data_IF_764784967804
#
_entry.id   IF_764784967804
#
_cell.length_a   1.000
_cell.length_b   1.000
_cell.length_c   1.000
_cell.angle_alpha   90.00
_cell.angle_beta   90.00
_cell.angle_gamma   90.00
#
_symmetry.space_group_name_H-M   'P 1'
#
loop_
_entity.id
_entity.type
_entity.pdbx_description
1 polymer ?
#
# COMPACT_ATOMS: atom_id res chain seq x y z
N UNK A 1 40.72 -36.34 -8.58
CA UNK A 1 39.45 -36.34 -8.64
C UNK A 1 38.60 -35.17 -7.87
N UNK A 2 38.39 -34.36 -7.24
CA UNK A 2 37.37 -33.50 -6.80
C UNK A 2 35.96 -33.30 -7.56
N UNK A 3 34.87 -33.55 -5.92
CA UNK A 3 33.71 -33.56 -6.61
C UNK A 3 33.36 -32.06 -6.86
N UNK A 4 32.80 -31.70 -8.08
CA UNK A 4 32.03 -30.35 -8.31
C UNK A 4 31.07 -29.87 -6.46
N UNK A 5 30.84 -29.04 -6.22
CA UNK A 5 30.28 -28.50 -4.96
C UNK A 5 29.03 -28.35 -5.94
N UNK A 6 27.55 -28.73 -5.06
CA UNK A 6 26.78 -27.98 -5.19
C UNK A 6 26.27 -27.11 -4.63
N UNK A 7 26.19 -25.66 -4.74
CA UNK A 7 26.66 -24.46 -4.34
C UNK A 7 25.26 -24.02 -4.07
N UNK A 8 25.35 -23.28 -2.97
CA UNK A 8 23.48 -22.77 -2.81
C UNK A 8 22.97 -22.42 -3.61
N UNK A 9 21.46 -22.79 -3.62
CA UNK A 9 20.46 -22.70 -4.66
C UNK A 9 20.30 -21.06 -4.38
N UNK A 10 20.38 -20.18 -5.62
CA UNK A 10 19.98 -18.74 -5.63
C UNK A 10 18.49 -18.61 -4.99
N UNK A 11 18.54 -17.85 -3.97
CA UNK A 11 17.12 -17.17 -3.35
C UNK A 11 16.07 -16.93 -4.17
N UNK A 12 15.21 -18.07 -3.84
CA UNK A 12 13.97 -18.06 -4.96
C UNK A 12 12.92 -16.41 -5.09
N UNK A 13 13.54 -15.92 -6.09
CA UNK A 13 12.41 -14.55 -6.29
C UNK A 13 11.46 -14.78 -5.88
N UNK A 14 10.60 -13.90 -5.21
CA UNK A 14 9.10 -14.13 -4.94
C UNK A 14 8.29 -13.16 -6.37
N UNK A 15 8.09 -13.64 -7.00
CA UNK A 15 7.72 -12.88 -8.52
C UNK A 15 6.36 -11.81 -7.77
N UNK A 16 6.54 -10.65 -7.79
CA UNK A 16 5.54 -9.54 -7.63
C UNK A 16 4.45 -10.16 -8.46
N UNK A 17 3.34 -10.61 -8.00
CA UNK A 17 2.05 -11.05 -8.53
C UNK A 17 1.41 -9.97 -8.21
N UNK A 18 0.95 -9.36 -9.88
CA UNK A 18 -0.31 -8.34 -10.10
C UNK A 18 -1.31 -8.86 -9.97
N UNK A 19 -2.60 -8.81 -9.39
CA UNK A 19 -3.95 -9.44 -9.52
C UNK A 19 -4.28 -8.67 -10.78
N UNK A 20 -5.38 -9.38 -11.50
CA UNK A 20 -6.26 -8.65 -12.80
C UNK A 20 -7.08 -7.45 -12.76
N UNK A 21 -6.77 -6.77 -13.46
CA UNK A 21 -7.86 -5.14 -13.38
C UNK A 21 -9.24 -5.68 -13.41
N UNK A 22 -9.85 -5.02 -12.14
CA UNK A 22 -10.72 -5.35 -11.99
C UNK A 22 -12.05 -4.88 -13.33
N UNK A 23 -12.58 -6.01 -13.61
CA UNK A 23 -13.73 -5.91 -14.58
C UNK A 23 -15.08 -5.48 -14.26
N UNK A 24 -15.98 -5.31 -15.17
CA UNK A 24 -18.02 -5.40 -14.86
C UNK A 24 -18.08 -6.73 -14.37
N UNK A 25 -18.75 -6.78 -13.61
CA UNK A 25 -19.68 -7.85 -12.53
C UNK A 25 -18.54 -8.05 -11.40
N UNK A 26 -17.31 -7.54 -11.04
CA UNK A 26 -16.45 -7.94 -10.22
C UNK A 26 -16.57 -7.32 -9.07
N UNK A 27 -16.80 -8.01 -7.59
CA UNK A 27 -17.08 -7.75 -6.81
C UNK A 27 -15.52 -6.97 -5.85
N UNK A 28 -15.68 -5.51 -5.63
CA UNK A 28 -15.04 -4.85 -4.88
C UNK A 28 -15.55 -4.40 -3.28
N UNK A 29 -14.21 -4.74 -2.48
CA UNK A 29 -14.19 -4.75 -1.39
C UNK A 29 -14.46 -3.28 -0.88
N UNK A 30 -15.41 -2.79 -0.18
CA UNK A 30 -15.27 -1.56 0.57
C UNK A 30 -15.15 -1.43 2.07
N UNK A 31 -13.62 -0.78 2.74
CA UNK A 31 -13.49 -0.87 3.99
C UNK A 31 -13.12 0.32 4.33
N UNK A 32 -13.75 0.22 6.07
CA UNK A 32 -13.04 1.89 6.56
C UNK A 32 -11.68 1.29 7.33
N UNK A 33 -10.43 1.70 6.64
CA UNK A 33 -9.24 1.54 7.63
C UNK A 33 -8.64 2.15 8.58
N UNK A 34 -9.56 3.48 8.63
CA UNK A 34 -9.51 4.45 9.43
C UNK A 34 -10.40 5.25 11.06
N UNK A 35 -10.93 5.90 10.17
CA UNK A 35 -12.07 6.17 11.22
C UNK A 35 -13.65 5.88 10.28
N UNK A 36 -15.23 5.24 10.46
CA UNK A 36 -15.89 5.07 10.00
C UNK A 36 -16.57 6.59 9.65
N UNK A 37 -15.96 7.19 8.77
CA UNK A 37 -16.66 8.12 8.35
C UNK A 37 -18.36 8.56 7.68
N UNK A 38 -17.92 7.75 6.23
CA UNK A 38 -19.81 7.67 6.33
C UNK A 38 -20.90 7.49 7.31
N UNK A 39 -21.05 7.03 8.40
CA UNK A 39 -21.63 7.19 9.78
C UNK A 39 -21.75 8.58 9.67
N UNK A 40 -20.94 9.81 9.67
CA UNK A 40 -21.21 11.26 10.01
C UNK A 40 -21.46 11.96 8.22
N UNK A 41 -20.80 11.13 7.48
CA UNK A 41 -21.46 11.89 6.31
C UNK A 41 -21.48 10.79 4.92
N UNK A 42 -22.56 10.21 4.94
CA UNK A 42 -22.93 9.17 3.92
C UNK A 42 -23.34 9.67 2.86
N UNK A 43 -23.57 10.50 2.48
CA UNK A 43 -23.73 11.30 0.92
C UNK A 43 -22.13 11.37 0.02
N UNK A 44 -21.43 11.58 0.67
CA UNK A 44 -20.18 11.19 -0.27
C UNK A 44 -19.74 10.00 -0.64
N UNK A 45 -20.09 9.01 0.08
CA UNK A 45 -19.65 7.67 0.17
C UNK A 45 -20.68 6.53 -0.39
N UNK A 46 -22.23 7.30 -0.78
CA UNK A 46 -23.46 7.10 -1.15
C UNK A 46 -22.69 7.12 -2.51
N UNK A 47 -22.64 8.43 -3.41
CA UNK A 47 -22.14 8.79 -4.51
C UNK A 47 -20.91 7.69 -5.15
N UNK A 48 -20.19 7.24 -3.85
CA UNK A 48 -18.62 6.14 -4.41
C UNK A 48 -19.08 5.14 -4.74
N UNK A 49 -20.49 4.48 -4.05
CA UNK A 49 -20.83 3.21 -4.36
C UNK A 49 -21.14 3.61 -5.32
N UNK A 50 -22.22 4.10 -5.80
CA UNK A 50 -23.08 4.87 -7.29
C UNK A 50 -22.46 4.69 -7.91
N UNK A 51 -21.45 5.46 -7.99
CA UNK A 51 -20.45 5.24 -9.46
C UNK A 51 -19.65 3.92 -9.24
N UNK A 52 -19.18 3.41 -8.44
CA UNK A 52 -18.57 1.86 -8.55
C UNK A 52 -19.43 1.23 -9.51
N UNK A 53 -21.03 1.07 -9.29
CA UNK A 53 -21.74 0.25 -9.94
C UNK A 53 -22.07 0.78 -11.31
N UNK A 54 -22.58 2.04 -11.21
CA UNK A 54 -22.49 3.10 -12.42
C UNK A 54 -21.73 3.12 -13.51
N UNK A 55 -20.89 3.72 -13.41
CA UNK A 55 -19.76 3.84 -14.06
C UNK A 55 -18.70 3.23 -14.12
N UNK A 56 -18.64 1.85 -13.68
CA UNK A 56 -17.50 1.38 -13.44
C UNK A 56 -18.05 -0.72 -13.64
N UNK A 57 -18.90 -0.30 -13.68
CA UNK A 57 -20.00 -2.18 -13.35
C UNK A 57 -19.56 -2.64 -12.32
N UNK A 58 -19.22 -2.60 -11.31
CA UNK A 58 -18.65 -3.03 -9.74
C UNK A 58 -19.31 -3.33 -9.10
N UNK A 59 -19.28 -4.30 -8.47
CA UNK A 59 -20.47 -4.70 -7.59
C UNK A 59 -19.61 -3.86 -5.95
N UNK A 60 -19.58 -3.31 -5.50
CA UNK A 60 -19.00 -2.86 -4.12
C UNK A 60 -19.72 -3.74 -2.70
N UNK A 61 -19.01 -4.19 -1.66
CA UNK A 61 -19.24 -4.87 -0.88
C UNK A 61 -19.17 -4.25 0.51
N UNK A 62 -19.64 -3.45 0.97
CA UNK A 62 -19.44 -3.23 2.55
C UNK A 62 -19.03 -4.17 3.41
N UNK A 63 -17.71 -3.72 3.80
CA UNK A 63 -17.94 -4.75 5.46
C UNK A 63 -18.60 -3.89 6.35
N UNK A 64 -18.13 -4.98 7.89
CA UNK A 64 -18.81 -4.72 9.05
C UNK A 64 -18.74 -3.34 9.59
N UNK A 65 -17.26 -2.60 9.34
CA UNK A 65 -16.73 -1.28 9.94
C UNK A 65 -16.80 -0.24 9.11
N UNK A 66 -17.28 -0.48 7.57
CA UNK A 66 -17.46 1.00 6.87
C UNK A 66 -18.05 2.19 7.15
N UNK A 67 -18.86 1.79 7.94
CA UNK A 67 -20.47 3.00 8.39
C UNK A 67 -20.12 2.90 9.72
N UNK A 68 -19.45 2.55 10.76
CA UNK A 68 -18.79 2.89 11.85
C UNK A 68 -17.64 3.20 12.80
N UNK A 69 -18.45 4.25 13.40
CA UNK A 69 -17.78 5.39 14.21
C UNK A 69 -16.91 4.99 15.69
N UNK A 70 -15.94 4.92 16.13
CA UNK A 70 -15.32 4.15 17.44
C UNK A 70 -15.14 2.65 17.05
N UNK A 71 -14.51 2.09 16.19
CA UNK A 71 -13.96 0.51 15.44
C UNK A 71 -12.91 0.62 16.31
N UNK A 72 -12.62 -0.38 16.96
CA UNK A 72 -11.43 -0.73 17.83
C UNK A 72 -10.48 -1.04 16.40
N UNK A 73 -9.18 -1.06 16.76
CA UNK A 73 -7.96 -1.54 15.78
C UNK A 73 -8.28 -3.19 15.11
N UNK A 74 -8.82 -3.88 16.27
CA UNK A 74 -8.93 -5.26 16.03
C UNK A 74 -10.44 -5.42 15.21
N UNK A 75 -11.67 -4.92 15.29
CA UNK A 75 -12.30 -4.85 14.43
C UNK A 75 -12.27 -4.07 12.83
N UNK A 76 -11.72 -3.41 13.22
CA UNK A 76 -10.73 -2.48 11.74
C UNK A 76 -10.00 -3.58 11.28
N UNK A 77 -9.57 -4.70 11.67
CA UNK A 77 -8.54 -5.56 11.87
C UNK A 77 -9.09 -6.82 10.64
N UNK A 78 -10.14 -6.89 11.59
CA UNK A 78 -10.72 -8.78 11.17
C UNK A 78 -11.40 -8.02 9.50
N UNK A 79 -11.49 -6.87 9.36
CA UNK A 79 -11.74 -6.07 7.76
C UNK A 79 -10.42 -6.17 6.81
N UNK A 80 -9.19 -6.13 7.83
CA UNK A 80 -7.99 -6.02 6.67
C UNK A 80 -6.86 -6.86 6.67
N UNK A 81 -6.02 -6.79 5.28
CA UNK A 81 -5.19 -7.15 5.49
C UNK A 81 -4.31 -5.05 5.91
N UNK A 82 -3.11 -5.54 6.78
CA UNK A 82 -2.44 -4.55 7.32
C UNK A 82 -1.38 -3.66 6.98
N UNK A 83 -1.85 -2.52 7.34
CA UNK A 83 -0.42 -1.06 6.99
C UNK A 83 -1.60 -0.26 8.04
N UNK A 84 -0.50 -0.14 9.30
CA UNK A 84 -1.23 1.01 10.18
C UNK A 84 -2.35 1.48 10.97
N UNK A 85 -2.22 1.24 12.19
CA UNK A 85 -3.72 2.10 12.68
C UNK A 85 -3.67 3.62 12.84
N UNK A 86 -4.29 4.02 13.23
CA UNK A 86 -4.75 5.36 13.16
C UNK A 86 -5.14 6.30 14.90
N UNK A 87 -5.36 5.17 16.00
CA UNK A 87 -5.47 5.30 17.18
C UNK A 87 -5.11 5.95 18.34
N UNK A 88 -3.44 5.72 17.52
CA UNK A 88 -1.70 6.28 18.22
C UNK A 88 -1.38 7.17 17.20
N UNK A 89 -2.05 7.97 16.93
CA UNK A 89 -0.70 9.64 16.05
C UNK A 89 0.13 9.69 16.99
N UNK A 90 1.66 8.74 16.35
CA UNK A 90 2.85 9.76 16.90
C UNK A 90 2.79 11.14 17.36
N UNK A 91 4.06 11.19 18.63
CA UNK A 91 4.40 12.21 18.41
C UNK A 91 5.06 12.60 17.52
N UNK A 92 5.87 13.92 16.98
CA UNK A 92 6.90 13.93 15.77
C UNK A 92 8.18 12.97 16.12
N UNK A 93 8.64 12.95 17.31
CA UNK A 93 10.05 12.35 18.09
C UNK A 93 9.39 10.53 17.81
N UNK A 94 7.83 10.25 17.88
CA UNK A 94 7.73 9.20 17.75
C UNK A 94 7.62 8.24 16.36
N UNK A 95 7.09 9.71 15.41
CA UNK A 95 6.75 9.37 14.19
C UNK A 95 7.98 9.03 13.44
N UNK A 96 9.01 9.83 14.05
CA UNK A 96 10.53 9.73 13.01
C UNK A 96 11.09 8.32 13.80
N UNK A 97 11.10 7.80 14.92
CA UNK A 97 11.29 6.87 15.15
C UNK A 97 10.65 5.44 14.84
N UNK A 98 9.07 5.82 14.58
CA UNK A 98 8.27 4.93 14.34
C UNK A 98 8.67 4.55 12.24
N UNK A 99 8.97 5.35 11.85
CA UNK A 99 9.63 5.46 9.99
C UNK A 99 11.15 5.00 10.46
N UNK A 100 11.65 5.28 11.49
CA UNK A 100 12.70 4.82 11.07
C UNK A 100 13.19 3.53 11.35
N UNK A 101 12.33 2.68 12.14
CA UNK A 101 12.01 1.47 12.91
C UNK A 101 12.06 0.42 11.39
N UNK A 102 11.05 0.96 10.61
CA UNK A 102 10.43 0.20 9.41
C UNK A 102 11.20 0.18 8.42
N UNK A 103 11.82 1.57 8.09
CA UNK A 103 13.10 1.81 7.40
C UNK A 103 13.97 0.68 6.99
N UNK A 104 14.44 0.83 8.81
CA UNK A 104 15.00 -0.19 9.00
C UNK A 104 14.89 -1.92 8.90
N UNK A 105 13.50 -2.08 9.30
CA UNK A 105 13.11 -3.09 8.69
C UNK A 105 12.92 -3.63 7.53
N UNK A 106 12.75 -2.90 6.25
CA UNK A 106 12.79 -2.89 4.93
C UNK A 106 14.00 -3.39 4.50
N UNK A 107 15.12 -2.38 5.30
CA UNK A 107 16.41 -2.53 5.11
C UNK A 107 17.02 -3.79 5.35
N UNK A 108 16.82 -4.45 6.36
CA UNK A 108 17.07 -5.43 6.87
C UNK A 108 16.46 -6.82 5.88
N UNK A 109 15.12 -6.39 5.64
CA UNK A 109 14.26 -7.85 4.65
C UNK A 109 15.30 -7.78 3.42
N UNK A 110 15.55 -5.99 2.64
CA UNK A 110 15.97 -6.49 1.57
C UNK A 110 17.58 -6.49 1.05
N UNK A 111 18.96 -6.15 2.30
CA UNK A 111 19.58 -6.66 3.25
C UNK A 111 19.97 -8.45 2.61
N UNK A 112 18.86 -8.62 3.03
CA UNK A 112 18.66 -10.53 2.98
C UNK A 112 18.40 -11.29 1.79
N UNK A 113 17.43 -10.70 1.38
CA UNK A 113 16.94 -11.22 -0.21
C UNK A 113 17.17 -10.43 -1.22
N UNK A 114 17.58 -9.55 -1.87
CA UNK A 114 18.01 -8.55 -2.31
C UNK A 114 18.70 -7.00 -2.45
N UNK A 115 20.47 -7.64 -1.84
CA UNK A 115 21.09 -6.54 -1.47
C UNK A 115 21.45 -5.42 -2.80
N UNK A 116 21.54 -6.15 -3.91
CA UNK A 116 22.39 -5.38 -4.92
C UNK A 116 21.07 -4.48 -5.18
N UNK A 117 19.90 -4.55 -5.11
CA UNK A 117 18.69 -3.60 -5.09
C UNK A 117 18.70 -2.19 -4.58
N UNK A 118 18.66 -1.20 -5.73
CA UNK A 118 18.29 0.25 -5.37
C UNK A 118 16.83 0.37 -4.69
N UNK A 119 16.78 1.18 -3.58
CA UNK A 119 16.02 1.34 -2.39
C UNK A 119 15.63 2.76 -2.47
N UNK A 120 14.53 3.27 -2.33
CA UNK A 120 14.39 4.57 -2.66
C UNK A 120 12.86 4.61 -1.44
N UNK A 121 13.36 5.64 -0.82
CA UNK A 121 12.19 6.14 0.58
C UNK A 121 11.79 7.36 0.19
N UNK A 122 10.63 7.54 1.46
CA UNK A 122 10.33 8.92 1.67
C UNK A 122 10.54 10.07 0.24
N UNK A 123 9.22 9.20 -0.80
CA UNK A 123 8.49 9.70 -1.80
C UNK A 123 7.37 10.21 -1.52
N UNK A 124 6.64 11.58 -2.43
CA UNK A 124 6.08 12.16 -2.30
C UNK A 124 4.65 11.42 -2.70
N UNK A 125 4.98 10.55 -3.38
CA UNK A 125 3.22 9.94 -4.17
C UNK A 125 3.44 8.71 -3.91
N UNK A 126 1.84 8.56 -3.15
CA UNK A 126 1.72 7.35 -2.68
C UNK A 126 0.38 7.03 -2.08
N UNK A 127 -0.82 6.32 -1.31
CA UNK A 127 -1.18 6.05 -0.55
C UNK A 127 -1.27 6.53 0.95
N UNK A 128 -2.03 7.47 1.95
CA UNK A 128 -3.46 7.35 1.69
C UNK A 128 -3.71 8.95 0.99
N UNK A 129 -2.52 9.65 1.06
CA UNK A 129 -3.17 11.26 1.26
C UNK A 129 -1.56 11.86 -0.08
N UNK A 130 -1.93 11.66 -1.39
CA UNK A 130 -1.18 11.73 -2.87
C UNK A 130 -0.36 13.12 -2.67
N UNK A 131 0.73 13.77 -1.51
CA UNK A 131 1.08 14.98 -2.25
C UNK A 131 1.49 15.21 -3.83
N UNK A 132 1.57 14.25 -4.47
CA UNK A 132 1.95 14.54 -5.55
C UNK A 132 1.09 13.32 -6.72
N UNK A 133 0.98 13.41 -7.36
CA UNK A 133 0.31 13.01 -8.95
C UNK A 133 1.29 12.20 -10.13
N UNK A 134 1.47 11.37 -10.32
CA UNK A 134 1.87 11.02 -11.30
C UNK A 134 1.39 10.48 -12.30
N UNK A 135 0.65 11.06 -13.20
CA UNK A 135 0.12 10.59 -14.52
C UNK A 135 0.53 9.42 -14.90
N UNK A 136 0.03 8.28 -15.74
CA UNK A 136 -0.29 7.41 -16.45
C UNK A 136 0.78 7.33 -17.54
N UNK A 137 1.28 6.36 -18.47
CA UNK A 137 1.87 6.23 -19.05
C UNK A 137 3.20 6.69 -19.68
N UNK A 138 4.38 7.52 -18.47
CA UNK A 138 5.07 7.97 -18.78
C UNK A 138 6.47 7.34 -18.24
N UNK A 139 7.48 7.70 -18.42
CA UNK A 139 8.95 7.04 -18.58
C UNK A 139 9.48 7.81 -17.02
N UNK A 140 9.62 6.29 -16.06
CA UNK A 140 10.39 7.19 -14.66
C UNK A 140 12.05 6.54 -15.00
N UNK A 141 12.89 7.55 -14.75
CA UNK A 141 14.24 7.20 -14.13
C UNK A 141 14.39 7.53 -12.97
N UNK A 142 14.77 6.73 -11.98
CA UNK A 142 16.07 6.58 -10.78
C UNK A 142 17.66 6.88 -11.07
N UNK A 143 17.68 7.43 -10.15
CA UNK A 143 19.22 7.96 -9.90
C UNK A 143 19.45 7.96 -8.42
N UNK A 144 19.84 6.98 -7.83
CA UNK A 144 20.03 7.14 -6.80
C UNK A 144 21.61 7.52 -6.31
N UNK A 145 22.49 7.69 -7.06
CA UNK A 145 23.58 8.63 -6.71
C UNK A 145 23.37 10.01 -6.38
N UNK A 146 22.68 10.97 -7.36
CA UNK A 146 22.35 11.52 -7.96
C UNK A 146 21.14 12.12 -7.03
N UNK A 147 20.62 11.49 -6.04
CA UNK A 147 19.51 11.60 -5.10
C UNK A 147 17.73 12.02 -6.18
N UNK A 148 17.87 11.25 -7.31
CA UNK A 148 16.88 11.99 -8.40
C UNK A 148 15.83 11.20 -8.76
N UNK A 149 14.76 11.69 -8.72
CA UNK A 149 13.70 10.82 -9.45
C UNK A 149 13.66 11.82 -11.01
N UNK A 150 13.24 11.72 -12.22
CA UNK A 150 13.05 11.69 -13.37
C UNK A 150 11.71 11.60 -13.65
N UNK A 151 10.36 12.13 -13.99
CA UNK A 151 9.28 11.67 -14.87
C UNK A 151 9.29 12.29 -16.03
N UNK A 152 9.11 11.10 -17.40
CA UNK A 152 8.73 12.25 -18.60
C UNK A 152 7.72 11.72 -19.05
N UNK A 153 6.81 12.52 -19.94
CA UNK A 153 5.57 12.36 -20.86
C UNK A 153 5.99 12.47 -22.27
#
# INVERSE_FOLDING_TARGET
>A
MRRRGDGPHPPRMTTISYPPKPSPADRIAVISPGAGLPELFPRPFELGLERLHDDYGLIPVEYPTTRKMGTTPRERADDRPKTWPFEHPNSPEGGARYAAEQREAVLRAMRAYAPDTTIVFDVDYGHTDPQLVIPYGGTVRVDGPARRIKVAY
#
